data_IF_226615482255
#
_entry.id   IF_226615482255
#
_cell.length_a   1.000
_cell.length_b   1.000
_cell.length_c   1.000
_cell.angle_alpha   90.00
_cell.angle_beta   90.00
_cell.angle_gamma   90.00
#
_symmetry.space_group_name_H-M   'P 1'
#
loop_
_entity.id
_entity.type
_entity.pdbx_description
1 polymer ?
#
# COMPACT_ATOMS: atom_id res chain seq x y z
N UNK A 1 13.20 24.58 5.81
CA UNK A 1 13.04 23.55 4.33
C UNK A 1 11.35 22.99 4.47
N UNK A 2 11.13 22.83 3.57
CA UNK A 2 10.28 21.39 3.56
C UNK A 2 10.98 20.24 2.04
N UNK A 3 11.43 19.42 2.46
CA UNK A 3 11.82 17.81 1.67
C UNK A 3 10.86 17.44 1.29
N UNK A 4 10.88 18.37 -0.59
CA UNK A 4 10.08 17.60 -1.10
C UNK A 4 10.48 16.18 -1.97
N UNK A 5 9.47 14.93 -1.56
CA UNK A 5 9.82 13.94 -2.39
C UNK A 5 8.67 13.83 -3.30
N UNK A 6 9.80 13.84 -4.80
CA UNK A 6 8.67 13.17 -5.85
C UNK A 6 8.54 11.84 -5.94
N UNK A 7 7.16 11.19 -6.21
CA UNK A 7 7.38 9.47 -6.22
C UNK A 7 6.75 9.17 -7.62
N UNK A 8 6.71 8.81 -8.59
CA UNK A 8 6.37 8.41 -9.90
C UNK A 8 6.11 7.03 -10.27
N UNK A 9 4.47 6.77 -10.08
CA UNK A 9 4.10 5.24 -10.46
C UNK A 9 3.76 5.32 -11.76
N UNK A 10 4.11 3.89 -12.29
CA UNK A 10 3.84 4.11 -13.79
C UNK A 10 2.91 2.44 -13.84
N UNK A 11 2.49 2.43 -15.58
CA UNK A 11 1.76 1.08 -15.57
C UNK A 11 0.62 0.80 -14.59
N UNK A 12 0.47 -0.33 -14.36
CA UNK A 12 -0.48 -0.84 -13.86
C UNK A 12 -0.98 -0.25 -12.50
N UNK A 13 0.40 0.43 -11.53
CA UNK A 13 0.58 0.34 -10.36
C UNK A 13 -0.47 2.20 -10.23
N UNK A 14 0.16 3.07 -11.38
CA UNK A 14 -0.63 4.30 -11.77
C UNK A 14 -2.11 4.09 -11.71
N UNK A 15 -2.71 3.37 -13.14
CA UNK A 15 -4.15 2.97 -13.05
C UNK A 15 -5.01 2.10 -11.85
N UNK A 16 -4.47 1.52 -10.94
CA UNK A 16 -4.79 1.06 -9.70
C UNK A 16 -4.69 2.13 -8.75
N UNK A 17 -3.98 2.91 -8.56
CA UNK A 17 -4.01 4.28 -7.88
C UNK A 17 -5.14 5.36 -8.08
N UNK A 18 -5.40 5.21 -9.83
CA UNK A 18 -6.13 6.11 -10.27
C UNK A 18 -7.82 5.45 -10.13
N UNK A 19 -7.94 4.80 -10.57
CA UNK A 19 -9.07 3.76 -9.86
C UNK A 19 -9.11 4.05 -8.39
N UNK A 20 -8.38 3.58 -7.20
CA UNK A 20 -9.16 3.34 -6.08
C UNK A 20 -9.36 5.10 -5.73
N UNK A 21 -8.27 6.54 -6.14
CA UNK A 21 -8.62 8.24 -5.85
C UNK A 21 -10.16 8.23 -6.49
N UNK A 22 -10.68 7.27 -7.59
CA UNK A 22 -12.29 8.06 -7.99
C UNK A 22 -12.86 7.21 -6.78
N UNK A 23 -12.92 5.53 -6.68
CA UNK A 23 -13.79 5.38 -5.49
C UNK A 23 -14.31 6.14 -4.38
N UNK A 24 -12.72 6.23 -3.92
CA UNK A 24 -12.78 7.03 -1.96
C UNK A 24 -12.46 8.57 -2.36
N UNK A 25 -12.80 8.81 -3.49
CA UNK A 25 -13.42 10.89 -3.72
C UNK A 25 -11.65 11.47 -3.55
N UNK A 26 -10.48 10.83 -3.18
CA UNK A 26 -9.11 11.63 -2.86
C UNK A 26 -8.15 10.99 -3.38
N UNK A 27 -7.21 11.33 -4.32
CA UNK A 27 -6.02 10.98 -4.62
C UNK A 27 -5.08 10.61 -3.15
N UNK A 28 -4.96 11.82 -2.47
CA UNK A 28 -4.22 12.12 -1.37
C UNK A 28 -4.11 11.19 0.03
N UNK A 29 -5.33 10.31 0.46
CA UNK A 29 -6.01 9.56 1.15
C UNK A 29 -4.80 8.04 0.63
N UNK A 30 -5.13 7.94 -1.27
CA UNK A 30 -5.24 6.48 -1.63
C UNK A 30 -3.54 6.44 -1.65
N UNK A 31 -2.92 7.67 -1.28
CA UNK A 31 -1.30 7.76 -1.64
C UNK A 31 -0.57 7.66 -0.64
N UNK A 32 -1.62 8.02 0.76
CA UNK A 32 -1.08 7.85 2.23
C UNK A 32 -1.03 6.66 2.55
N UNK A 33 -2.07 5.53 1.89
CA UNK A 33 -2.29 4.14 2.54
C UNK A 33 -1.37 3.07 2.28
N UNK A 34 -0.93 3.80 0.55
CA UNK A 34 -0.06 3.08 -0.08
C UNK A 34 1.23 2.77 0.56
N UNK A 35 1.76 4.41 0.71
CA UNK A 35 2.54 4.62 0.98
C UNK A 35 3.19 4.17 3.07
N UNK A 36 2.41 3.85 3.82
CA UNK A 36 2.27 2.74 5.09
C UNK A 36 1.84 1.62 5.10
N UNK A 37 1.30 0.88 3.95
CA UNK A 37 1.35 -0.77 3.42
C UNK A 37 2.79 -0.74 3.19
N UNK A 38 3.71 -0.05 2.22
CA UNK A 38 5.22 -0.45 1.92
C UNK A 38 5.91 -0.44 3.26
N UNK A 39 5.56 0.58 4.04
CA UNK A 39 6.46 0.65 5.15
C UNK A 39 6.35 -0.54 5.97
N UNK A 40 5.01 -1.32 6.02
CA UNK A 40 4.49 -2.61 6.79
C UNK A 40 5.21 -3.83 5.95
N UNK A 41 5.46 -3.54 4.70
CA UNK A 41 6.34 -4.02 3.94
C UNK A 41 7.58 -4.58 4.03
N UNK A 42 8.11 -3.64 3.74
CA UNK A 42 9.89 -3.49 4.03
C UNK A 42 10.35 -3.81 5.45
N UNK A 43 9.05 -3.34 6.33
CA UNK A 43 9.44 -3.86 8.41
C UNK A 43 9.08 -5.36 8.23
N UNK A 44 8.37 -6.04 7.61
CA UNK A 44 7.97 -7.42 7.56
C UNK A 44 9.26 -8.02 6.98
N UNK A 45 9.62 -7.71 5.79
CA UNK A 45 10.76 -8.48 4.92
C UNK A 45 11.70 -8.27 5.70
N UNK A 46 12.64 -7.35 6.70
CA UNK A 46 13.45 -7.11 7.32
C UNK A 46 13.61 -8.10 8.76
N UNK A 47 12.24 -8.39 8.68
CA UNK A 47 12.30 -9.43 10.03
C UNK A 47 12.03 -10.50 10.08
N UNK A 48 11.59 -11.42 8.52
CA UNK A 48 11.53 -12.49 8.00
C UNK A 48 10.52 -12.65 8.52
N UNK A 49 9.11 -11.84 8.62
CA UNK A 49 7.97 -12.04 9.28
C UNK A 49 6.69 -12.09 8.24
N UNK A 50 5.95 -13.16 8.20
CA UNK A 50 4.72 -13.43 7.55
C UNK A 50 3.81 -12.00 7.61
N UNK A 51 3.18 -11.52 6.49
CA UNK A 51 2.66 -10.59 6.27
C UNK A 51 0.66 -11.39 6.30
N UNK A 52 -0.12 -10.90 7.15
CA UNK A 52 -1.38 -11.95 6.84
C UNK A 52 -2.31 -10.47 7.06
N UNK A 53 -3.49 -10.52 6.02
CA UNK A 53 -4.37 -9.93 6.05
C UNK A 53 -5.86 -10.61 6.21
N UNK A 54 -6.34 -9.94 7.35
CA UNK A 54 -8.15 -9.84 7.83
C UNK A 54 -9.29 -9.50 6.99
N UNK A 55 -9.75 -10.35 6.23
CA UNK A 55 -10.86 -10.30 5.51
C UNK A 55 -11.62 -9.37 6.50
N UNK A 56 -13.16 -8.82 5.94
CA UNK A 56 -14.16 -8.74 6.68
C UNK A 56 -15.05 -9.51 7.65
N UNK A 57 -14.90 -11.34 6.44
CA UNK A 57 -15.31 -12.61 7.15
C UNK A 57 -14.64 -13.09 8.18
N UNK A 58 -13.56 -12.70 8.37
CA UNK A 58 -12.58 -12.89 9.55
C UNK A 58 -11.55 -13.71 8.97
N UNK A 59 -11.43 -14.40 7.49
CA UNK A 59 -10.58 -15.32 7.17
C UNK A 59 -8.92 -14.40 7.37
N UNK A 60 -8.38 -14.91 7.45
CA UNK A 60 -6.95 -14.85 7.17
C UNK A 60 -6.28 -15.27 5.94
N UNK A 61 -5.64 -14.55 4.77
CA UNK A 61 -5.36 -14.58 3.85
C UNK A 61 -3.83 -13.97 4.28
N UNK A 62 -2.87 -15.26 3.38
CA UNK A 62 -1.86 -14.76 3.58
C UNK A 62 -1.36 -13.72 2.24
N UNK A 63 -0.73 -12.83 2.36
CA UNK A 63 -0.32 -11.61 1.15
C UNK A 63 0.85 -12.18 0.72
N UNK A 64 1.94 -12.49 1.16
CA UNK A 64 3.50 -12.43 1.27
C UNK A 64 4.13 -13.61 1.99
N UNK A 65 4.76 -14.58 1.29
CA UNK A 65 5.60 -15.59 2.26
C UNK A 65 7.52 -14.69 1.92
N UNK A 66 7.77 -14.04 2.62
CA UNK A 66 9.50 -13.62 2.59
C UNK A 66 10.17 -14.53 2.68
#
# INVERSE_FOLDING_TARGET
>A
MKNRLSVTFEGASAEILERLAKERGGKGEVLRDALSLENVYVTATKRGAEILIREADGTLKQLVRI
#
